data_IF_001656249000
#
_entry.id   IF_001656249000
#
_cell.length_a   1.000
_cell.length_b   1.000
_cell.length_c   1.000
_cell.angle_alpha   90.00
_cell.angle_beta   90.00
_cell.angle_gamma   90.00
#
_symmetry.space_group_name_H-M   'P 1'
#
loop_
_entity.id
_entity.type
_entity.pdbx_description
1 polymer ?
#
# COMPACT_ATOMS: atom_id res chain seq x y z
N UNK A 1 -15.62 11.02 -20.63
CA UNK A 1 -15.59 10.67 -18.92
C UNK A 1 -14.40 10.25 -17.76
N UNK A 2 -14.28 11.00 -16.84
CA UNK A 2 -12.95 10.96 -16.10
C UNK A 2 -12.30 10.05 -15.52
N UNK A 3 -11.11 9.30 -16.36
CA UNK A 3 -10.26 8.64 -15.85
C UNK A 3 -9.30 9.21 -14.66
N UNK A 4 -9.08 10.33 -14.68
CA UNK A 4 -8.60 11.57 -13.91
C UNK A 4 -9.13 11.65 -12.74
N UNK A 5 -10.32 11.60 -12.48
CA UNK A 5 -10.86 11.43 -11.32
C UNK A 5 -11.10 10.43 -10.12
N UNK A 6 -10.67 9.32 -10.58
CA UNK A 6 -10.72 8.35 -9.52
C UNK A 6 -9.12 8.24 -8.93
N UNK A 7 -9.19 8.38 -7.39
CA UNK A 7 -8.07 8.74 -6.42
C UNK A 7 -7.51 7.05 -6.83
N UNK A 8 -6.27 6.81 -6.66
CA UNK A 8 -5.18 5.33 -5.71
C UNK A 8 -5.56 5.58 -4.47
N UNK A 9 -5.99 4.61 -4.37
CA UNK A 9 -6.27 3.94 -3.07
C UNK A 9 -4.54 3.72 -2.64
N UNK A 10 -3.78 3.79 -2.11
CA UNK A 10 -2.57 3.23 -1.21
C UNK A 10 -2.23 2.97 -0.01
N UNK A 11 -2.38 1.64 0.39
CA UNK A 11 -2.18 1.44 1.91
C UNK A 11 -0.58 1.20 2.07
N UNK A 12 -0.17 2.29 2.93
CA UNK A 12 1.01 2.38 2.94
C UNK A 12 1.73 1.47 4.44
N UNK A 13 2.30 0.51 4.73
CA UNK A 13 2.96 -0.29 5.67
C UNK A 13 4.25 -0.19 5.70
N UNK A 14 4.75 -0.01 7.25
CA UNK A 14 6.34 -0.57 7.57
C UNK A 14 6.13 -1.17 8.19
N UNK A 15 7.31 -2.04 8.29
CA UNK A 15 8.01 -3.10 8.93
C UNK A 15 7.26 -3.81 10.31
N UNK A 16 7.08 -2.76 11.14
CA UNK A 16 7.00 -2.86 12.62
C UNK A 16 5.14 -3.07 12.43
N UNK A 17 4.15 -2.63 11.21
CA UNK A 17 2.92 -3.01 10.61
C UNK A 17 2.85 -4.73 10.11
N UNK A 18 3.65 -5.00 10.13
CA UNK A 18 3.54 -6.28 9.56
C UNK A 18 3.94 -7.26 10.66
N UNK A 19 4.12 -7.24 11.38
CA UNK A 19 4.31 -8.34 12.64
C UNK A 19 2.85 -9.14 12.88
N UNK A 20 1.64 -8.44 12.48
CA UNK A 20 0.22 -9.68 12.48
C UNK A 20 0.28 -9.44 11.16
N UNK A 21 0.50 -10.25 10.01
CA UNK A 21 0.11 -10.47 8.58
C UNK A 21 -1.41 -10.90 8.76
N UNK A 22 -1.86 -11.90 9.48
CA UNK A 22 -3.21 -12.72 9.39
C UNK A 22 -4.11 -11.12 9.57
N UNK A 23 -4.18 -10.22 10.80
CA UNK A 23 -4.79 -9.36 11.26
C UNK A 23 -4.85 -8.72 9.66
N UNK A 24 -3.60 -7.59 9.50
CA UNK A 24 -3.61 -6.70 8.33
C UNK A 24 -4.76 -7.13 7.19
N UNK A 25 -4.56 -8.05 6.76
CA UNK A 25 -5.12 -9.37 5.15
C UNK A 25 -6.40 -8.95 5.98
N UNK A 26 -6.92 -9.38 6.86
CA UNK A 26 -7.95 -9.40 7.40
C UNK A 26 -8.61 -8.24 7.42
N UNK A 27 -8.07 -6.64 7.98
CA UNK A 27 -8.40 -5.63 8.26
C UNK A 27 -8.24 -4.99 6.54
N UNK A 28 -7.38 -4.99 5.51
CA UNK A 28 -8.02 -4.78 4.41
C UNK A 28 -8.41 -5.60 3.11
N UNK A 29 -8.92 -6.68 3.71
CA UNK A 29 -9.23 -7.54 2.87
C UNK A 29 -10.95 -7.44 1.88
N UNK A 30 -11.48 -6.34 2.46
CA UNK A 30 -12.53 -5.27 1.56
C UNK A 30 -12.56 -4.21 0.70
N UNK A 31 -10.71 -4.07 0.36
CA UNK A 31 -10.38 -2.72 -0.38
C UNK A 31 -10.18 -3.70 -1.35
N UNK A 32 -10.19 -4.71 -1.70
CA UNK A 32 -10.02 -5.27 -3.29
C UNK A 32 -8.71 -5.05 -3.97
N UNK A 33 -7.52 -5.31 -3.12
CA UNK A 33 -5.90 -5.18 -3.27
C UNK A 33 -5.95 -6.13 -4.60
N UNK A 34 -4.91 -5.19 -5.43
CA UNK A 34 -4.57 -5.79 -6.63
C UNK A 34 -3.13 -5.99 -6.71
N UNK A 35 -2.20 -5.22 -5.93
CA UNK A 35 -0.68 -5.99 -5.50
C UNK A 35 -0.39 -5.56 -4.34
N UNK A 36 0.61 -6.11 -4.05
CA UNK A 36 1.79 -5.85 -2.86
C UNK A 36 3.10 -5.37 -3.37
N UNK A 37 3.34 -4.08 -3.23
CA UNK A 37 4.65 -3.76 -3.47
C UNK A 37 5.80 -3.23 -2.10
N UNK A 38 6.61 -3.39 -2.25
CA UNK A 38 7.89 -3.14 -1.44
C UNK A 38 8.84 -2.99 -1.94
N UNK A 39 9.34 -1.50 -0.65
CA UNK A 39 10.91 -0.88 -1.57
C UNK A 39 11.79 -1.48 -0.87
N UNK A 40 13.22 -1.04 -1.70
CA UNK A 40 14.69 -1.60 -1.27
C UNK A 40 14.87 -1.43 -0.16
N UNK A 41 14.34 -0.58 0.83
CA UNK A 41 15.07 0.05 2.30
C UNK A 41 13.57 -1.07 3.36
N UNK A 42 13.48 -2.18 2.77
CA UNK A 42 12.37 -2.94 3.31
C UNK A 42 13.36 -4.44 3.91
N UNK A 43 13.42 -4.46 5.23
CA UNK A 43 14.63 -5.13 5.55
C UNK A 43 14.32 -6.96 5.48
N UNK A 44 13.20 -7.27 5.35
CA UNK A 44 12.58 -8.51 5.14
C UNK A 44 11.52 -8.69 4.52
N UNK A 45 11.30 -9.05 3.10
CA UNK A 45 10.27 -9.45 2.57
C UNK A 45 9.51 -10.81 2.43
N UNK A 46 10.02 -11.64 3.42
CA UNK A 46 9.18 -12.56 4.03
C UNK A 46 7.79 -12.44 4.33
N UNK A 47 7.38 -11.22 5.08
CA UNK A 47 6.29 -10.88 5.72
C UNK A 47 4.91 -10.25 4.64
N UNK A 48 6.02 -9.58 3.41
CA UNK A 48 5.51 -9.47 2.19
C UNK A 48 4.85 -9.93 1.08
N UNK A 49 5.47 -11.44 1.29
CA UNK A 49 5.21 -12.42 0.58
C UNK A 49 4.16 -12.99 1.00
N UNK A 50 3.94 -13.01 2.13
CA UNK A 50 2.95 -13.91 2.95
C UNK A 50 1.55 -13.11 3.51
N UNK A 51 1.58 -11.77 2.79
CA UNK A 51 0.76 -11.14 2.83
C UNK A 51 -0.31 -10.84 1.55
N UNK A 52 0.81 -11.08 0.43
CA UNK A 52 0.21 -11.04 -0.64
C UNK A 52 -0.22 -12.40 -0.87
N UNK A 53 0.25 -13.56 -0.40
CA UNK A 53 -0.32 -14.92 -0.54
C UNK A 53 -1.64 -14.92 0.27
N UNK A 54 -2.17 -14.12 1.37
CA UNK A 54 -3.14 -14.35 2.16
C UNK A 54 -4.21 -13.64 1.43
N UNK A 55 -3.81 -12.57 0.82
CA UNK A 55 -4.77 -11.43 0.02
C UNK A 55 -5.01 -12.17 -1.71
N UNK A 56 -3.93 -12.98 -1.69
CA UNK A 56 -4.16 -14.04 -3.47
C UNK A 56 -3.79 -13.20 -4.38
N UNK A 57 -2.88 -11.80 -4.11
CA UNK A 57 -2.57 -11.33 -5.50
C UNK A 57 -1.17 -10.78 -5.49
N UNK A 58 -0.52 -10.37 -6.33
CA UNK A 58 1.23 -10.35 -6.74
C UNK A 58 1.90 -9.47 -5.84
N UNK A 59 2.84 -9.91 -5.47
CA UNK A 59 4.24 -9.53 -4.58
C UNK A 59 4.91 -8.96 -5.95
N UNK A 60 5.58 -7.32 -5.35
CA UNK A 60 6.37 -6.79 -6.31
C UNK A 60 7.32 -6.48 -5.32
N UNK A 61 8.70 -7.02 -5.33
CA UNK A 61 9.85 -6.62 -4.31
C UNK A 61 10.90 -5.61 -5.09
N UNK A 62 11.28 -5.01 -4.18
CA UNK A 62 12.28 -4.33 -4.49
C UNK A 62 12.47 -3.25 -5.72
N UNK A 63 11.09 -2.36 -5.75
CA UNK A 63 10.23 -1.70 -6.32
C UNK A 63 10.94 0.05 -6.21
N UNK A 64 12.33 0.11 -6.09
CA UNK A 64 13.04 1.43 -5.02
C UNK A 64 12.57 1.80 -4.51
N UNK A 65 12.71 3.37 -4.63
CA UNK A 65 12.01 4.28 -3.35
C UNK A 65 10.57 4.71 -3.27
N UNK A 66 9.62 4.11 -2.57
CA UNK A 66 8.54 4.41 -2.46
C UNK A 66 7.74 5.53 -1.53
N UNK A 67 8.36 6.49 -0.30
CA UNK A 67 8.39 7.36 0.12
C UNK A 67 7.78 8.58 -0.55
N UNK A 68 6.68 8.95 0.02
CA UNK A 68 5.66 10.06 -0.10
C UNK A 68 6.63 10.94 -0.86
N UNK A 69 6.05 11.38 -2.15
CA UNK A 69 6.67 12.42 -2.98
C UNK A 69 7.86 11.64 -3.92
N UNK A 70 8.23 10.45 -3.87
CA UNK A 70 9.28 9.58 -4.39
C UNK A 70 8.69 9.94 -6.22
N UNK A 71 9.18 9.13 -7.14
CA UNK A 71 8.83 8.97 -8.06
C UNK A 71 8.23 7.81 -8.56
N UNK A 72 9.00 6.80 -7.84
CA UNK A 72 8.65 5.75 -7.86
C UNK A 72 6.42 5.10 -6.97
N UNK A 73 6.42 6.04 -6.12
CA UNK A 73 4.95 6.34 -5.80
C UNK A 73 4.39 6.77 -6.50
N UNK A 74 4.89 8.12 -7.39
CA UNK A 74 3.98 8.61 -8.34
C UNK A 74 4.03 7.62 -9.40
N UNK A 75 4.33 6.76 -9.78
CA UNK A 75 4.01 5.60 -10.63
C UNK A 75 3.13 4.41 -10.77
N UNK A 76 2.80 4.24 -9.51
CA UNK A 76 2.24 3.49 -8.63
C UNK A 76 0.61 3.74 -8.63
N UNK A 77 0.60 5.64 -7.90
CA UNK A 77 -0.64 6.35 -7.98
C UNK A 77 -1.38 6.30 -9.39
N UNK A 78 -0.57 6.57 -10.59
CA UNK A 78 -0.90 6.92 -11.91
C UNK A 78 -1.03 5.14 -12.65
N UNK A 79 -0.52 4.39 -12.53
CA UNK A 79 -0.74 2.84 -12.55
C UNK A 79 -2.14 2.56 -12.42
N UNK A 80 -2.56 3.02 -10.56
CA UNK A 80 -3.89 1.87 -10.23
C UNK A 80 -4.81 2.59 -9.60
N UNK A 81 -4.52 3.98 -10.39
CA UNK A 81 -5.84 5.23 -10.30
C UNK A 81 -7.36 4.22 -10.35
N UNK A 82 -7.96 4.87 -9.68
CA UNK A 82 -8.95 3.62 -8.86
C UNK A 82 -9.14 2.26 -8.49
N UNK A 83 -7.70 1.95 -8.27
CA UNK A 83 -7.93 0.83 -7.42
C UNK A 83 -7.36 0.80 -6.27
N UNK A 84 -6.87 -0.15 -5.51
CA UNK A 84 -6.17 -0.59 -4.55
C UNK A 84 -4.98 -0.76 -4.39
N UNK A 85 -3.57 -0.57 -3.66
CA UNK A 85 -2.60 -1.67 -3.30
C UNK A 85 -1.64 -1.46 -2.37
N UNK A 86 -1.10 -2.16 -2.03
CA UNK A 86 -0.59 -2.23 -0.17
C UNK A 86 1.08 -1.69 -1.19
N UNK A 87 1.52 -0.95 -0.49
CA UNK A 87 3.24 -0.67 -0.41
C UNK A 87 3.82 -0.71 1.29
N UNK A 88 4.89 -1.29 0.78
CA UNK A 88 5.85 -1.58 2.33
C UNK A 88 6.78 -0.87 1.90
N UNK A 89 7.11 -0.02 2.99
CA UNK A 89 8.53 1.01 2.77
C UNK A 89 8.73 0.98 4.43
N UNK A 90 10.31 1.33 4.26
CA UNK A 90 10.47 1.31 5.63
C UNK A 90 10.29 2.57 6.75
N UNK A 91 10.56 2.19 7.73
CA UNK A 91 10.29 3.38 8.71
C UNK A 91 9.44 2.37 10.21
N UNK A 92 8.88 3.45 11.17
CA UNK A 92 9.16 3.09 12.74
C UNK A 92 7.34 2.65 12.77
N UNK A 93 6.37 3.12 12.03
CA UNK A 93 5.14 3.15 12.06
C UNK A 93 4.67 1.56 12.27
N UNK A 94 3.75 1.28 13.35
CA UNK A 94 3.15 -0.05 13.75
C UNK A 94 1.77 0.08 13.25
N UNK A 95 1.41 1.02 13.40
CA UNK A 95 -0.07 1.59 12.36
C UNK A 95 0.17 1.84 10.57
N UNK A 96 -0.47 1.22 9.57
CA UNK A 96 -0.73 1.36 8.95
C UNK A 96 -2.34 2.37 8.22
N UNK A 97 -1.64 2.81 7.19
CA UNK A 97 -2.29 4.46 6.92
C UNK A 97 -3.15 4.21 5.34
N UNK A 98 -3.96 4.26 4.87
CA UNK A 98 -4.22 4.84 3.71
C UNK A 98 -4.13 6.20 3.05
N UNK A 99 -3.75 6.22 2.08
CA UNK A 99 -3.86 7.67 1.45
C UNK A 99 -4.23 7.13 0.41
N UNK A 100 -5.02 8.06 -0.09
CA UNK A 100 -5.53 8.78 -0.89
C UNK A 100 -5.47 9.76 -1.93
N UNK A 101 -5.02 9.55 -3.56
CA UNK A 101 -4.27 10.39 -4.17
C UNK A 101 -4.98 10.52 -5.43
N UNK A 102 -5.33 11.70 -5.62
CA UNK A 102 -6.11 12.37 -6.56
C UNK A 102 -5.70 13.56 -7.24
N UNK A 103 -6.37 14.10 -8.38
CA UNK A 103 -5.77 15.46 -8.72
C UNK A 103 -5.67 16.70 -7.96
N UNK A 104 -6.48 16.42 -6.97
CA UNK A 104 -6.55 17.65 -5.55
C UNK A 104 -5.46 17.31 -4.59
N UNK A 105 -4.64 16.38 -4.03
CA UNK A 105 -3.88 15.81 -3.86
C UNK A 105 -3.59 14.81 -3.02
N UNK A 106 -3.15 14.60 -1.86
CA UNK A 106 -2.68 13.52 -1.14
C UNK A 106 -3.40 13.18 0.25
N UNK A 107 -4.12 12.66 0.80
CA UNK A 107 -5.30 12.51 2.07
C UNK A 107 -4.45 11.36 2.46
N UNK A 108 -4.23 11.80 3.96
CA UNK A 108 -4.09 10.52 4.76
C UNK A 108 -4.84 10.22 5.93
N UNK A 109 -4.90 8.81 5.63
CA UNK A 109 -6.64 7.77 6.56
C UNK A 109 -5.71 7.30 7.54
N UNK A 110 -6.15 7.24 9.09
CA UNK A 110 -6.09 5.61 9.41
C UNK A 110 -6.71 4.36 9.05
N UNK A 111 -6.26 3.05 9.25
CA UNK A 111 -7.00 2.19 9.15
C UNK A 111 -8.09 1.50 9.51
N UNK A 112 -8.07 2.05 10.79
CA UNK A 112 -8.81 1.70 12.15
C UNK A 112 -10.28 2.92 11.83
N UNK A 113 -10.31 3.00 10.85
CA UNK A 113 -11.49 4.30 10.34
C UNK A 113 -12.42 3.69 9.48
N UNK A 114 -11.90 2.35 9.01
CA UNK A 114 -12.50 2.16 7.67
C UNK A 114 -13.48 0.88 7.65
N UNK A 115 -13.79 0.54 9.31
CA UNK A 115 -15.20 -0.20 9.78
C UNK A 115 -16.25 0.15 9.73
#
# INVERSE_FOLDING_TARGET
MSDLQCAARIIVVNPPGLADVAWLASAIHLEKIQAVYAADDVPDTGPVESLADDLGVPSHLGHGDLHDGSSGLEELVDRHRGESVVVVRGGDSAEPVLLLVDADGTTRRSLEGLS
#
